data_IF_551435337151
#
_entry.id   IF_551435337151
#
_cell.length_a   1.000
_cell.length_b   1.000
_cell.length_c   1.000
_cell.angle_alpha   90.00
_cell.angle_beta   90.00
_cell.angle_gamma   90.00
#
_symmetry.space_group_name_H-M   'P 1'
#
loop_
_entity.id
_entity.type
_entity.pdbx_description
1 polymer ?
#
# COMPACT_ATOMS: atom_id res chain seq x y z
N UNK A 1 36.73 20.72 -25.26
CA UNK A 1 35.48 19.77 -25.43
C UNK A 1 34.96 19.20 -23.86
N UNK A 2 33.47 19.89 -23.50
CA UNK A 2 32.36 18.80 -22.63
C UNK A 2 32.54 17.03 -22.93
N UNK A 3 32.68 16.61 -22.01
CA UNK A 3 32.48 14.65 -22.23
C UNK A 3 32.15 14.69 -23.15
N UNK A 4 30.50 14.93 -22.77
CA UNK A 4 28.92 14.52 -23.15
C UNK A 4 28.99 14.97 -24.89
N UNK A 5 29.83 15.91 -24.94
CA UNK A 5 29.82 16.50 -26.76
C UNK A 5 30.99 15.81 -27.51
N UNK A 6 32.09 15.07 -26.71
CA UNK A 6 33.02 14.83 -27.22
C UNK A 6 32.81 13.03 -27.23
N UNK A 7 31.83 12.44 -26.75
CA UNK A 7 31.49 11.32 -26.86
C UNK A 7 30.64 10.97 -28.01
N UNK A 8 29.71 12.11 -28.11
CA UNK A 8 28.76 12.38 -29.41
C UNK A 8 29.51 12.51 -30.81
N UNK A 9 30.57 13.23 -30.78
CA UNK A 9 31.30 13.73 -32.13
C UNK A 9 32.00 12.98 -32.42
N UNK A 10 32.88 12.38 -31.34
CA UNK A 10 33.67 11.41 -31.68
C UNK A 10 33.40 10.16 -31.68
N UNK A 11 32.83 9.53 -30.76
CA UNK A 11 32.46 8.17 -30.62
C UNK A 11 31.25 8.03 -31.46
N UNK A 12 30.21 8.55 -31.47
CA UNK A 12 29.01 8.72 -31.52
C UNK A 12 28.32 7.69 -33.09
N UNK A 13 29.23 7.72 -34.33
CA UNK A 13 29.15 6.56 -35.16
C UNK A 13 29.58 5.55 -34.19
N UNK A 14 30.51 4.84 -33.81
CA UNK A 14 31.26 3.56 -33.26
C UNK A 14 29.67 3.02 -32.59
N UNK A 15 29.13 3.87 -31.49
CA UNK A 15 28.19 3.49 -30.64
C UNK A 15 26.73 3.21 -31.60
N UNK A 16 26.88 4.09 -32.37
CA UNK A 16 25.40 3.88 -33.62
C UNK A 16 25.59 2.58 -34.10
N UNK A 17 26.94 2.29 -34.55
CA UNK A 17 27.21 0.82 -35.67
C UNK A 17 26.88 -0.37 -34.76
N UNK A 18 27.49 -0.54 -33.70
CA UNK A 18 27.30 -1.71 -32.36
C UNK A 18 26.13 -1.73 -31.80
N UNK A 19 25.46 -1.04 -31.34
CA UNK A 19 23.97 -0.81 -30.64
C UNK A 19 22.77 -1.54 -31.71
N UNK A 20 22.45 -2.25 -30.83
CA UNK A 20 21.21 -3.34 -31.32
C UNK A 20 19.73 -2.97 -31.20
N UNK A 21 19.54 -1.33 -30.16
CA UNK A 21 18.43 -0.98 -29.72
C UNK A 21 18.80 0.76 -30.44
N UNK A 22 17.54 1.29 -30.38
CA UNK A 22 17.66 3.22 -30.45
C UNK A 22 17.83 3.37 -28.93
N UNK A 23 19.13 4.18 -28.90
CA UNK A 23 19.59 4.95 -27.90
C UNK A 23 18.63 5.35 -26.60
N UNK A 24 17.48 5.96 -27.71
CA UNK A 24 16.26 6.41 -26.60
C UNK A 24 15.66 5.19 -26.08
N UNK A 25 15.66 4.16 -26.33
CA UNK A 25 15.21 3.05 -25.26
C UNK A 25 15.86 2.66 -23.81
N UNK A 26 17.18 2.89 -24.09
CA UNK A 26 18.15 2.56 -23.08
C UNK A 26 18.65 3.99 -21.90
N UNK A 27 17.51 5.21 -22.11
CA UNK A 27 17.77 6.23 -21.81
C UNK A 27 17.18 5.90 -20.29
N UNK A 28 18.86 6.71 -19.17
CA UNK A 28 18.10 6.79 -17.58
C UNK A 28 16.90 7.60 -17.42
N UNK A 29 16.13 8.21 -18.26
CA UNK A 29 14.76 9.19 -17.86
C UNK A 29 13.90 8.53 -17.56
N UNK A 30 13.42 7.33 -17.74
CA UNK A 30 12.85 6.54 -17.58
C UNK A 30 12.65 6.16 -16.16
N UNK A 31 14.06 5.73 -15.27
CA UNK A 31 14.03 5.52 -14.00
C UNK A 31 14.24 6.87 -13.39
N UNK A 32 14.40 7.99 -13.43
CA UNK A 32 14.92 8.91 -13.07
C UNK A 32 12.91 9.86 -12.43
N UNK A 33 12.63 9.75 -13.92
CA UNK A 33 11.01 9.82 -13.53
C UNK A 33 10.92 8.65 -12.18
N UNK A 34 10.87 7.46 -12.18
CA UNK A 34 10.26 6.80 -11.16
C UNK A 34 10.66 6.92 -10.09
N UNK A 35 11.96 8.15 -9.94
CA UNK A 35 12.65 7.88 -8.51
C UNK A 35 11.54 8.88 -7.86
N UNK A 36 11.06 9.84 -8.52
CA UNK A 36 9.73 11.19 -8.72
C UNK A 36 8.44 10.10 -7.76
N UNK A 37 8.15 8.85 -8.58
CA UNK A 37 7.30 8.57 -8.29
C UNK A 37 7.39 7.71 -6.78
N UNK A 38 8.40 6.82 -6.81
CA UNK A 38 9.28 6.39 -5.02
C UNK A 38 9.15 7.45 -4.06
N UNK A 39 9.35 8.60 -4.26
CA UNK A 39 9.59 9.49 -3.54
C UNK A 39 8.35 10.10 -3.02
N UNK A 40 7.65 10.33 -3.68
CA UNK A 40 5.65 10.58 -3.50
C UNK A 40 4.96 9.33 -3.02
N UNK A 41 5.42 8.39 -3.41
CA UNK A 41 4.65 6.96 -2.28
C UNK A 41 5.31 6.97 -1.25
N UNK A 42 6.44 6.96 -1.28
CA UNK A 42 7.53 7.02 0.17
C UNK A 42 6.55 8.11 1.23
N UNK A 43 6.50 9.08 0.65
CA UNK A 43 5.83 10.02 1.37
C UNK A 43 4.17 9.74 1.56
N UNK A 44 3.35 9.67 0.90
CA UNK A 44 1.68 9.73 0.93
C UNK A 44 1.08 7.98 1.45
N UNK A 45 1.83 7.20 0.73
CA UNK A 45 1.14 5.83 1.25
C UNK A 45 1.99 4.63 1.95
N UNK A 46 2.84 5.18 2.39
CA UNK A 46 3.68 3.95 3.79
C UNK A 46 3.43 4.17 5.00
N UNK A 47 3.15 3.53 5.81
CA UNK A 47 3.32 3.57 7.56
C UNK A 47 4.57 4.34 7.64
N UNK A 48 4.14 5.08 8.57
CA UNK A 48 4.96 6.60 9.24
C UNK A 48 5.50 6.36 10.51
N UNK A 49 5.32 4.84 11.05
CA UNK A 49 5.49 4.38 12.26
C UNK A 49 7.25 3.86 12.88
N UNK A 50 7.88 3.88 11.39
CA UNK A 50 8.87 3.16 11.64
C UNK A 50 9.54 3.39 10.36
N UNK A 51 10.87 3.28 9.75
CA UNK A 51 11.91 3.98 8.30
C UNK A 51 11.72 1.98 8.08
N UNK A 52 11.44 1.03 9.05
CA UNK A 52 11.28 -0.40 8.81
C UNK A 52 9.97 -0.61 7.90
N UNK A 53 8.94 -0.42 8.57
CA UNK A 53 7.37 -0.79 7.73
C UNK A 53 7.21 0.32 6.60
N UNK A 54 7.83 1.69 7.03
CA UNK A 54 8.13 2.20 5.42
C UNK A 54 8.79 1.33 4.38
N UNK A 55 9.63 0.59 4.44
CA UNK A 55 10.07 0.12 3.29
C UNK A 55 9.88 -1.28 2.95
N UNK A 56 9.33 -1.34 3.94
CA UNK A 56 8.27 -3.11 4.32
C UNK A 56 6.99 -3.05 2.82
N UNK A 57 6.57 -1.60 3.24
CA UNK A 57 5.25 -1.69 2.29
C UNK A 57 6.21 -1.62 0.81
N UNK A 58 7.29 -1.98 0.04
CA UNK A 58 7.06 -1.37 -1.36
C UNK A 58 7.35 -3.20 -1.69
N UNK A 59 6.32 -3.07 -3.09
CA UNK A 59 6.08 -4.39 -3.61
C UNK A 59 7.19 -4.73 -5.08
N UNK A 60 7.83 -6.03 -4.79
CA UNK A 60 8.72 -6.67 -5.31
C UNK A 60 9.24 -5.58 -6.44
N UNK A 61 10.27 -5.41 -7.26
CA UNK A 61 10.12 -4.64 -8.48
C UNK A 61 11.14 -5.89 -9.30
N UNK A 62 11.51 -6.70 -8.80
CA UNK A 62 11.83 -8.00 -10.28
C UNK A 62 10.55 -8.95 -10.81
N UNK A 63 10.50 -9.16 -11.82
CA UNK A 63 9.05 -9.53 -12.53
C UNK A 63 8.71 -11.05 -12.08
N UNK A 64 9.62 -11.62 -11.67
CA UNK A 64 9.44 -13.15 -11.87
C UNK A 64 9.16 -13.20 -10.10
N UNK A 65 9.55 -12.56 -8.94
CA UNK A 65 9.10 -11.92 -7.40
C UNK A 65 7.99 -11.42 -7.51
N UNK A 66 7.53 -10.89 -7.99
CA UNK A 66 5.82 -10.45 -8.33
C UNK A 66 5.21 -10.91 -8.79
N UNK A 67 5.34 -11.82 -10.14
CA UNK A 67 4.47 -13.02 -10.46
C UNK A 67 4.12 -13.88 -9.88
N UNK A 68 4.83 -14.46 -8.76
CA UNK A 68 5.07 -15.23 -7.53
C UNK A 68 4.27 -14.96 -6.36
N UNK A 69 4.41 -13.62 -5.98
CA UNK A 69 3.30 -12.45 -5.39
C UNK A 69 2.06 -12.95 -5.16
N UNK A 70 1.74 -12.04 -6.84
CA UNK A 70 0.54 -12.32 -7.63
C UNK A 70 -0.29 -13.49 -7.41
N UNK A 71 0.18 -14.53 -7.47
CA UNK A 71 -0.28 -15.81 -7.61
C UNK A 71 -0.74 -16.30 -6.16
N UNK A 72 -0.11 -15.67 -5.51
CA UNK A 72 -0.04 -16.25 -3.94
C UNK A 72 -1.52 -15.09 -3.23
N UNK A 73 -1.46 -14.19 -3.73
CA UNK A 73 -2.46 -12.95 -3.52
C UNK A 73 -3.65 -13.57 -4.20
N UNK A 74 -3.55 -13.83 -5.23
CA UNK A 74 -5.17 -14.13 -5.94
C UNK A 74 -5.42 -15.52 -5.50
N UNK A 75 -4.67 -16.17 -4.87
CA UNK A 75 -4.88 -17.71 -4.35
C UNK A 75 -5.59 -16.92 -2.89
N UNK A 76 -4.53 -16.10 -1.83
CA UNK A 76 -5.61 -15.72 -0.84
C UNK A 76 -6.89 -15.23 -0.73
N UNK A 77 -7.02 -14.08 -1.97
CA UNK A 77 -8.11 -12.90 -2.27
C UNK A 77 -9.41 -13.92 -2.94
N UNK A 78 -9.21 -15.10 -3.57
CA UNK A 78 -10.06 -16.00 -4.64
C UNK A 78 -10.28 -15.10 -5.82
N UNK A 79 -9.85 -14.21 -6.16
CA UNK A 79 -9.66 -13.06 -7.17
C UNK A 79 -8.62 -13.34 -8.56
N UNK A 80 -9.02 -14.21 -9.73
CA UNK A 80 -7.85 -14.45 -10.83
C UNK A 80 -7.54 -13.77 -11.85
N UNK A 81 -8.22 -12.34 -11.67
CA UNK A 81 -8.08 -11.30 -12.50
C UNK A 81 -7.32 -10.39 -11.83
N UNK A 82 -7.21 -9.88 -9.98
CA UNK A 82 -6.27 -9.10 -9.52
C UNK A 82 -4.89 -9.33 -10.14
N UNK A 83 -4.41 -8.34 -9.90
CA UNK A 83 -3.03 -8.05 -10.73
C UNK A 83 -2.54 -6.55 -9.88
N UNK A 84 -1.24 -6.76 -9.30
CA UNK A 84 -0.70 -5.66 -8.62
C UNK A 84 -0.23 -4.24 -9.31
N UNK A 85 -1.02 -3.31 -8.63
CA UNK A 85 -0.72 -1.96 -9.37
C UNK A 85 0.37 -1.69 -8.55
N UNK A 86 1.23 -0.55 -9.01
CA UNK A 86 2.01 0.38 -8.59
C UNK A 86 2.36 0.57 -6.61
N UNK A 87 0.45 0.60 -6.70
CA UNK A 87 0.82 1.14 -5.42
C UNK A 87 0.08 -0.18 -4.03
N UNK A 88 0.22 -1.26 -4.92
CA UNK A 88 0.20 -2.74 -4.15
C UNK A 88 0.94 -3.17 -3.03
N UNK A 89 0.43 -3.26 -1.82
CA UNK A 89 1.51 -3.50 -0.57
C UNK A 89 0.98 -4.74 -0.16
N UNK A 90 1.99 -5.31 0.74
CA UNK A 90 1.68 -6.48 1.62
C UNK A 90 2.98 -6.16 2.72
N UNK A 91 2.12 -6.91 3.80
CA UNK A 91 2.51 -6.46 5.06
C UNK A 91 3.24 -8.02 5.37
N UNK A 92 4.51 -7.39 6.18
CA UNK A 92 5.43 -8.58 6.87
C UNK A 92 4.43 -9.44 7.64
N UNK A 93 3.43 -9.56 7.96
CA UNK A 93 2.59 -10.47 8.63
C UNK A 93 2.53 -11.40 7.49
N UNK A 94 2.39 -11.43 6.14
CA UNK A 94 1.95 -12.70 5.65
C UNK A 94 3.47 -13.66 5.22
N UNK A 95 4.70 -13.88 5.69
CA UNK A 95 6.03 -14.12 5.62
C UNK A 95 6.13 -14.68 6.82
N UNK A 96 6.61 -16.05 6.73
CA UNK A 96 7.18 -17.08 8.03
C UNK A 96 8.32 -15.84 8.36
N UNK A 97 8.57 -16.25 10.11
CA UNK A 97 9.42 -15.87 10.71
C UNK A 97 10.99 -16.56 10.33
N UNK A 98 10.74 -17.55 9.59
CA UNK A 98 12.42 -18.76 9.33
C UNK A 98 12.60 -17.41 8.24
N UNK A 99 11.88 -16.87 6.90
CA UNK A 99 12.77 -16.51 6.19
C UNK A 99 12.77 -15.22 6.41
N UNK A 100 12.90 -14.30 7.69
CA UNK A 100 13.24 -13.36 7.88
C UNK A 100 14.86 -13.50 8.51
N UNK A 101 15.64 -12.58 8.55
CA UNK A 101 16.88 -12.13 9.34
C UNK A 101 17.13 -10.99 10.12
N UNK A 102 18.37 -11.12 10.60
CA UNK A 102 18.48 -9.57 11.69
C UNK A 102 20.07 -9.44 10.86
N UNK A 103 20.14 -8.57 10.39
CA UNK A 103 21.46 -7.86 10.11
C UNK A 103 22.46 -7.57 11.49
N UNK A 104 23.64 -7.72 11.41
CA UNK A 104 24.73 -7.15 12.49
C UNK A 104 24.21 -5.58 13.10
N UNK A 105 23.43 -4.73 12.31
CA UNK A 105 22.78 -3.76 12.71
C UNK A 105 21.28 -3.81 13.34
N UNK A 106 21.26 -4.98 13.56
CA UNK A 106 19.59 -5.03 14.58
C UNK A 106 18.30 -4.85 13.78
N UNK A 107 19.04 -4.65 12.40
CA UNK A 107 17.75 -4.48 10.89
C UNK A 107 16.79 -6.18 11.08
N UNK A 108 15.58 -6.17 10.85
CA UNK A 108 14.70 -7.37 10.39
C UNK A 108 14.54 -7.25 9.24
N UNK A 109 14.95 -7.69 8.12
CA UNK A 109 15.03 -8.02 6.80
C UNK A 109 14.41 -9.35 6.10
N UNK A 110 13.47 -9.37 5.10
CA UNK A 110 13.18 -10.32 4.31
C UNK A 110 14.55 -11.01 3.48
N UNK A 111 14.58 -12.33 3.35
CA UNK A 111 15.68 -12.70 2.19
C UNK A 111 14.87 -12.15 1.11
N UNK A 112 15.88 -12.35 -0.25
CA UNK A 112 15.76 -11.53 -1.24
C UNK A 112 14.91 -12.66 -2.53
N UNK A 113 14.87 -13.69 -1.88
CA UNK A 113 13.59 -15.20 -2.37
C UNK A 113 12.46 -15.37 -2.00
N UNK A 114 12.37 -14.98 -0.93
CA UNK A 114 10.99 -14.81 -0.06
C UNK A 114 9.74 -14.38 -0.84
N UNK A 115 9.26 -15.42 -0.40
CA UNK A 115 7.33 -15.38 -1.01
C UNK A 115 6.33 -15.91 0.41
N UNK A 116 5.37 -14.86 0.09
CA UNK A 116 4.63 -14.58 1.07
C UNK A 116 4.05 -16.42 1.61
N UNK A 117 3.82 -16.94 2.82
CA UNK A 117 3.47 -18.35 2.95
C UNK A 117 2.72 -18.28 3.84
N UNK A 118 2.67 -17.19 4.80
CA UNK A 118 1.07 -17.15 5.71
C UNK A 118 -0.11 -16.97 5.34
N UNK A 119 -0.60 -18.44 4.39
CA UNK A 119 -2.47 -18.24 4.40
C UNK A 119 -2.99 -18.07 5.26
N UNK A 120 -4.25 -17.26 5.24
CA UNK A 120 -5.18 -16.43 6.01
C UNK A 120 -6.32 -17.74 6.21
N UNK A 121 -6.05 -18.97 6.97
CA UNK A 121 -6.63 -19.90 7.62
C UNK A 121 -8.43 -20.04 8.07
N UNK A 122 -9.24 -18.57 7.26
CA UNK A 122 -10.13 -18.18 8.04
C UNK A 122 -11.21 -18.93 6.32
N UNK A 123 -10.83 -20.03 5.89
CA UNK A 123 -12.28 -20.77 4.55
C UNK A 123 -12.97 -21.84 5.73
N UNK A 124 -13.81 -21.10 6.34
CA UNK A 124 -14.72 -22.34 6.57
C UNK A 124 -15.36 -22.47 5.50
N UNK A 125 -15.42 -23.58 4.88
CA UNK A 125 -15.79 -24.18 3.77
C UNK A 125 -17.07 -24.72 4.31
N UNK A 126 -18.00 -23.43 4.23
CA UNK A 126 -19.84 -24.24 4.29
C UNK A 126 -20.65 -22.84 3.57
N UNK A 127 -21.10 -24.14 1.96
CA UNK A 127 -22.42 -23.28 2.15
C UNK A 127 -22.55 -21.73 1.38
N UNK A 128 -22.10 -21.33 -0.10
CA UNK A 128 -23.37 -21.14 -0.74
C UNK A 128 -23.24 -20.84 -2.24
N UNK A 129 -23.61 -21.41 -3.08
CA UNK A 129 -23.10 -20.70 -4.64
C UNK A 129 -24.19 -19.51 -4.43
N UNK A 130 -23.63 -18.46 -5.05
CA UNK A 130 -24.12 -17.16 -5.34
C UNK A 130 -23.22 -17.05 -6.36
N UNK A 131 -24.19 -16.58 -8.01
CA UNK A 131 -23.76 -16.48 -9.08
C UNK A 131 -22.97 -14.82 -9.29
N UNK A 132 -21.87 -15.25 -9.88
CA UNK A 132 -21.32 -13.92 -10.95
C UNK A 132 -21.75 -12.86 -10.86
N UNK A 133 -21.90 -11.87 -10.19
CA UNK A 133 -22.25 -10.30 -10.84
C UNK A 133 -20.63 -9.31 -11.11
N UNK A 134 -20.80 -9.61 -12.50
CA UNK A 134 -20.24 -8.17 -12.76
C UNK A 134 -19.08 -7.53 -12.21
N UNK A 135 -18.12 -7.68 -12.59
CA UNK A 135 -17.05 -6.72 -12.54
C UNK A 135 -17.42 -5.40 -13.45
N UNK A 136 -17.62 -4.32 -12.35
CA UNK A 136 -18.26 -3.01 -12.72
C UNK A 136 -17.33 -2.51 -13.33
N UNK A 137 -16.32 -2.44 -14.46
CA UNK A 137 -15.40 -1.41 -14.89
C UNK A 137 -16.40 -0.56 -15.11
N UNK A 138 -15.20 1.08 -15.00
CA UNK A 138 -15.73 1.86 -14.94
C UNK A 138 -15.54 2.77 -16.20
N UNK A 139 -16.09 2.28 -17.06
CA UNK A 139 -15.95 2.82 -18.36
C UNK A 139 -18.04 3.70 -18.48
N UNK A 140 -17.80 5.10 -18.77
CA UNK A 140 -19.14 5.52 -18.69
C UNK A 140 -19.67 4.37 -20.02
N UNK A 141 -20.76 3.74 -19.81
CA UNK A 141 -21.15 3.40 -20.72
C UNK A 141 -21.63 3.87 -22.04
N UNK A 142 -21.09 3.93 -23.46
CA UNK A 142 -20.72 4.32 -24.49
C UNK A 142 -22.29 4.90 -24.98
N UNK A 143 -23.60 4.18 -24.62
CA UNK A 143 -24.73 4.35 -24.91
C UNK A 143 -25.67 4.76 -24.35
N UNK A 144 -25.32 5.20 -22.92
CA UNK A 144 -26.16 5.74 -21.96
C UNK A 144 -26.95 7.27 -22.14
N UNK A 145 -27.96 8.13 -22.02
CA UNK A 145 -28.72 8.64 -22.49
C UNK A 145 -27.93 10.09 -21.50
N UNK A 146 -27.81 11.31 -22.00
CA UNK A 146 -27.30 12.13 -21.16
C UNK A 146 -27.85 12.44 -19.49
N UNK A 147 -28.90 12.01 -19.48
CA UNK A 147 -29.93 12.23 -17.97
C UNK A 147 -29.53 10.97 -17.51
N UNK A 148 -29.23 9.67 -17.97
CA UNK A 148 -28.69 8.93 -17.25
C UNK A 148 -27.01 8.98 -16.93
N UNK A 149 -26.61 9.59 -17.52
CA UNK A 149 -25.05 9.74 -17.02
C UNK A 149 -25.10 10.43 -16.38
N UNK A 150 -25.51 11.85 -15.98
CA UNK A 150 -25.82 12.55 -14.85
C UNK A 150 -26.21 11.90 -13.88
N UNK A 151 -27.11 11.35 -13.72
CA UNK A 151 -27.53 10.97 -12.57
C UNK A 151 -26.62 9.48 -11.87
N UNK A 152 -26.09 8.47 -12.93
CA UNK A 152 -25.04 7.56 -12.49
C UNK A 152 -23.68 8.79 -12.04
N UNK A 153 -23.18 9.82 -12.19
CA UNK A 153 -22.20 10.78 -11.83
C UNK A 153 -22.65 11.51 -10.06
N UNK A 154 -24.00 11.48 -10.19
CA UNK A 154 -24.30 11.68 -8.57
C UNK A 154 -24.61 10.95 -7.94
N UNK A 155 -24.89 9.84 -8.04
CA UNK A 155 -24.64 8.49 -7.30
C UNK A 155 -23.32 8.16 -6.96
N UNK A 156 -22.51 8.22 -7.63
CA UNK A 156 -20.51 8.17 -7.42
C UNK A 156 -20.51 9.20 -6.34
N UNK A 157 -20.87 10.37 -7.22
CA UNK A 157 -20.66 11.33 -5.91
C UNK A 157 -21.13 11.23 -4.34
N UNK A 158 -22.48 10.78 -4.59
CA UNK A 158 -23.10 10.27 -3.08
C UNK A 158 -22.53 9.09 -2.17
N UNK A 159 -21.55 8.00 -3.28
CA UNK A 159 -21.49 7.25 -2.57
C UNK A 159 -20.11 7.56 -2.05
N UNK A 160 -19.17 8.14 -2.63
CA UNK A 160 -17.96 8.16 -2.76
C UNK A 160 -17.87 9.35 -0.69
N UNK A 161 -18.99 10.28 -1.05
CA UNK A 161 -19.33 11.81 0.02
C UNK A 161 -19.58 10.23 1.59
N UNK A 162 -20.52 9.11 1.07
CA UNK A 162 -21.22 7.74 1.84
C UNK A 162 -19.86 7.59 2.88
N UNK A 163 -18.77 7.19 1.83
CA UNK A 163 -17.90 6.60 2.58
C UNK A 163 -16.68 7.17 3.44
N UNK A 164 -16.93 8.41 2.37
CA UNK A 164 -15.99 9.09 3.26
C UNK A 164 -16.47 9.68 4.92
N UNK A 165 -18.09 9.99 5.10
CA UNK A 165 -18.72 10.11 6.07
C UNK A 165 -18.83 9.15 7.00
N UNK A 166 -18.53 7.58 6.34
CA UNK A 166 -18.52 5.93 7.32
C UNK A 166 -17.10 5.87 7.96
N UNK A 167 -16.16 6.26 7.10
CA UNK A 167 -14.62 6.28 7.95
C UNK A 167 -14.05 7.62 9.31
N UNK A 168 -14.93 8.78 8.80
CA UNK A 168 -14.83 9.73 9.62
C UNK A 168 -15.87 9.54 10.74
N UNK A 169 -16.81 9.17 10.66
CA UNK A 169 -17.36 8.42 12.11
C UNK A 169 -16.59 7.23 12.93
N UNK A 170 -16.14 6.63 11.82
CA UNK A 170 -15.04 5.40 12.93
C UNK A 170 -14.21 5.83 13.58
N UNK A 171 -13.23 6.67 12.87
CA UNK A 171 -12.50 7.41 13.74
C UNK A 171 -12.76 8.25 14.73
N UNK A 172 -14.19 9.17 14.61
CA UNK A 172 -14.68 10.21 15.97
C UNK A 172 -15.00 8.98 16.73
N UNK A 173 -15.75 7.73 16.38
CA UNK A 173 -15.90 7.32 17.78
C UNK A 173 -14.84 6.68 18.69
N UNK A 174 -13.86 6.25 17.35
CA UNK A 174 -12.35 5.52 18.46
C UNK A 174 -12.12 6.69 19.33
N UNK A 175 -11.59 8.03 18.65
CA UNK A 175 -11.19 8.84 19.49
C UNK A 175 -12.24 9.11 20.70
N UNK A 176 -13.32 9.11 20.68
CA UNK A 176 -14.33 9.27 21.60
C UNK A 176 -14.05 8.23 23.15
N UNK A 177 -13.84 7.17 22.73
CA UNK A 177 -14.07 5.66 23.30
C UNK A 177 -12.48 5.87 23.98
N UNK A 178 -11.17 6.47 23.42
CA UNK A 178 -10.03 6.89 24.11
C UNK A 178 -10.36 7.94 25.25
N UNK A 179 -10.89 9.04 24.91
CA UNK A 179 -11.17 10.26 25.68
C UNK A 179 -11.92 9.07 26.72
N UNK A 180 -13.22 8.74 26.47
CA UNK A 180 -13.86 8.39 27.44
C UNK A 180 -13.04 7.32 29.16
N UNK A 181 -11.70 6.80 28.23
CA UNK A 181 -11.11 5.80 28.66
C UNK A 181 -9.97 6.96 30.10
N UNK A 182 -9.22 7.78 29.09
CA UNK A 182 -8.54 8.53 29.70
C UNK A 182 -9.19 9.44 31.31
N UNK A 183 -10.81 9.73 30.77
CA UNK A 183 -11.68 11.12 32.02
C UNK A 183 -11.58 9.82 33.13
N UNK A 184 -11.62 8.39 32.74
CA UNK A 184 -12.36 7.03 33.92
C UNK A 184 -11.06 7.27 34.73
N UNK A 185 -9.27 7.02 33.65
CA UNK A 185 -8.19 7.04 35.05
C UNK A 185 -8.37 8.26 35.78
N UNK A 186 -8.93 9.95 34.98
CA UNK A 186 -8.40 11.01 35.61
C UNK A 186 -9.32 10.98 36.86
N UNK A 187 -10.79 10.46 36.96
CA UNK A 187 -11.29 10.19 37.74
C UNK A 187 -10.77 9.52 38.96
N UNK A 188 -10.66 8.37 38.18
CA UNK A 188 -9.77 7.24 39.83
C UNK A 188 -8.45 7.91 40.25
N UNK A 189 -7.51 8.69 39.69
CA UNK A 189 -6.66 9.47 40.29
C UNK A 189 -6.83 10.45 40.99
N UNK A 190 -7.88 11.46 40.58
CA UNK A 190 -9.02 12.13 41.46
C UNK A 190 -9.35 11.57 43.30
N UNK A 191 -9.92 10.39 42.96
CA UNK A 191 -10.52 9.52 44.19
C UNK A 191 -9.46 9.16 45.48
N UNK A 192 -8.47 8.67 44.75
CA UNK A 192 -7.16 8.50 45.37
C UNK A 192 -6.39 9.36 45.96
N UNK A 193 -6.24 10.02 45.11
CA UNK A 193 -5.68 11.84 45.87
C UNK A 193 -6.40 12.11 47.06
N UNK A 194 -8.01 12.51 46.76
CA UNK A 194 -8.40 12.96 47.90
C UNK A 194 -8.86 11.77 49.22
N UNK A 195 -8.73 10.47 49.16
CA UNK A 195 -8.94 9.33 49.79
C UNK A 195 -7.31 9.60 50.84
N UNK A 196 -6.18 9.99 50.19
CA UNK A 196 -4.90 10.27 50.65
C UNK A 196 -4.81 11.75 51.63
N UNK A 197 -5.46 12.93 51.16
CA UNK A 197 -5.74 13.65 51.69
C UNK A 197 -6.59 13.72 52.99
N UNK A 198 -7.34 12.66 53.07
CA UNK A 198 -7.98 12.57 54.42
C UNK A 198 -7.84 11.79 55.60
N UNK A 199 -7.19 10.53 54.73
CA UNK A 199 -6.36 9.95 55.40
C UNK A 199 -5.25 11.11 56.22
N UNK A 200 -4.31 11.97 55.97
CA UNK A 200 -3.68 12.44 56.49
C UNK A 200 -4.24 13.59 57.25
N UNK A 201 -4.71 13.73 57.97
CA UNK A 201 -5.13 15.69 58.37
C UNK A 201 -4.35 15.62 59.65
N UNK A 202 -3.59 16.53 58.47
CA UNK A 202 -2.47 18.08 59.67
C UNK A 202 -2.76 17.76 61.23
#
# INVERSE_FOLDING_TARGET
MPPTVHKVLIHGKDIIDHFLLPIGQLGEDAQECRHKDVKYYREHNTRKMSRKQTNEDLFPSDPIIAARWTEIVRRNRNESSWKPTKNTKLCSLHFEDKVKYITKGGLCKIRKNAVPTKTNKNVNLSASITPLSSDSSDLDSIFDSPKEASLRRQLRKMMLLQEKHSREIKSLKQKNRRLKKRNATLKNILVDLRKKFVSNPK
#
